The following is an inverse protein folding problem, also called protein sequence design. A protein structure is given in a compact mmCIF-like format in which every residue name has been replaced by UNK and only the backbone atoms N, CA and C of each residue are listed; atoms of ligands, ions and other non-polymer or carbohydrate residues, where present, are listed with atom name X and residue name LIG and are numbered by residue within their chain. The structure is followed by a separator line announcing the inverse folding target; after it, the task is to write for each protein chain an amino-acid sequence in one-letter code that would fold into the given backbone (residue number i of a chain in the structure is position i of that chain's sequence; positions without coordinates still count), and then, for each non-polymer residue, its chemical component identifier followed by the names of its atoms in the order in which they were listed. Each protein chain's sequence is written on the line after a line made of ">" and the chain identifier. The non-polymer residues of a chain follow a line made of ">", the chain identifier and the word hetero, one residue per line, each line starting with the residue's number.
data_IF_823706754304
#
_entry.id   IF_823706754304
#
_cell.length_a   1.000
_cell.length_b   1.000
_cell.length_c   1.000
_cell.angle_alpha   90.00
_cell.angle_beta   90.00
_cell.angle_gamma   90.00
#
_symmetry.space_group_name_H-M   'P 1'
#
loop_
_entity.id
_entity.type
_entity.pdbx_description
1 polymer ?
#
# COMPACT_ATOMS: atom_id res chain seq x y z
N UNK A 1 -9.68 4.05 -2.87
CA UNK A 1 -10.73 3.80 -2.94
C UNK A 1 -12.16 4.61 -2.98
N UNK A 2 -13.29 4.26 -3.86
CA UNK A 2 -14.25 5.37 -3.76
C UNK A 2 -15.62 4.20 -3.66
N UNK A 3 -16.31 4.48 -3.01
CA UNK A 3 -17.68 4.01 -2.49
C UNK A 3 -18.34 4.69 -3.16
N UNK A 4 -19.46 3.52 -4.08
CA UNK A 4 -20.51 4.20 -5.21
C UNK A 4 -21.11 5.30 -4.50
N UNK A 5 -21.11 5.77 -3.03
CA UNK A 5 -22.36 6.68 -2.37
C UNK A 5 -21.18 7.82 -2.79
N UNK A 6 -19.69 8.19 -3.55
CA UNK A 6 -19.04 8.87 -4.00
C UNK A 6 -17.90 9.21 -2.58
N UNK A 7 -17.96 8.33 -1.64
CA UNK A 7 -16.64 8.57 -0.06
C UNK A 7 -15.52 8.53 -0.92
N UNK A 8 -14.54 9.19 -0.98
CA UNK A 8 -13.51 9.73 -1.05
C UNK A 8 -12.56 9.59 0.66
N UNK A 9 -11.99 8.49 0.39
CA UNK A 9 -11.20 7.69 1.38
C UNK A 9 -9.61 8.68 1.37
N UNK A 10 -9.73 9.78 2.46
CA UNK A 10 -8.67 10.57 2.67
C UNK A 10 -7.69 10.83 3.68
N UNK A 11 -6.55 9.81 2.82
CA UNK A 11 -5.34 9.44 3.51
C UNK A 11 -4.14 9.67 3.02
N UNK A 12 -4.04 9.74 1.60
CA UNK A 12 -3.04 9.82 0.17
C UNK A 12 -2.23 11.28 0.44
N UNK A 13 -2.39 12.50 0.81
CA UNK A 13 -2.02 13.29 0.88
C UNK A 13 -0.48 12.73 2.12
N UNK A 14 -0.99 12.30 3.32
CA UNK A 14 -0.33 12.23 4.56
C UNK A 14 0.71 10.83 4.13
N UNK A 15 0.58 10.14 3.07
CA UNK A 15 1.41 8.75 2.86
C UNK A 15 2.56 9.39 2.15
N UNK A 16 1.72 10.48 1.13
CA UNK A 16 2.65 10.94 -0.22
C UNK A 16 4.19 11.84 0.74
N UNK A 17 3.58 12.79 2.00
CA UNK A 17 4.71 13.56 2.47
C UNK A 17 5.67 12.31 3.30
N UNK A 18 5.20 11.14 3.76
CA UNK A 18 6.10 10.18 4.29
C UNK A 18 6.66 9.99 3.56
N UNK A 19 6.04 9.16 2.16
CA UNK A 19 6.96 8.71 1.24
C UNK A 19 8.44 9.89 0.82
N UNK A 20 8.14 10.78 0.60
CA UNK A 20 9.24 12.18 0.11
C UNK A 20 10.21 11.64 1.47
N UNK A 21 9.34 11.96 2.34
CA UNK A 21 10.74 11.51 3.91
C UNK A 21 11.51 10.42 3.64
N UNK A 22 10.81 9.25 2.91
CA UNK A 22 11.67 7.84 3.91
C UNK A 22 12.44 7.98 2.02
N UNK A 23 12.06 8.15 1.38
CA UNK A 23 13.08 8.63 -0.22
C UNK A 23 14.55 9.60 0.28
N UNK A 24 14.25 10.13 0.91
CA UNK A 24 15.27 11.37 1.58
C UNK A 24 16.00 10.65 2.45
N UNK A 25 15.48 9.87 3.84
CA UNK A 25 16.39 8.63 4.29
C UNK A 25 17.22 7.83 3.63
N UNK A 26 16.46 7.63 2.56
CA UNK A 26 17.09 6.23 1.56
C UNK A 26 18.14 6.37 1.08
N UNK A 27 18.20 7.62 0.25
CA UNK A 27 19.48 8.49 -0.45
C UNK A 27 20.70 8.65 0.50
N UNK A 28 19.95 9.36 1.85
CA UNK A 28 20.73 9.40 3.22
C UNK A 28 21.67 8.12 3.31
N UNK A 29 20.95 7.55 3.55
CA UNK A 29 21.65 5.82 4.18
C UNK A 29 22.48 5.49 2.69
N UNK A 30 22.25 5.37 1.14
CA UNK A 30 22.78 4.97 0.44
C UNK A 30 24.16 5.98 0.10
N UNK A 31 23.88 6.92 0.37
CA UNK A 31 25.50 7.89 0.71
C UNK A 31 26.43 7.48 1.22
N UNK A 32 25.76 6.99 3.08
CA UNK A 32 26.48 6.65 3.91
C UNK A 32 27.19 5.35 3.49
N UNK A 33 26.73 4.51 2.31
CA UNK A 33 26.81 3.03 2.10
C UNK A 33 28.29 3.50 1.87
N UNK A 34 27.93 4.23 0.39
CA UNK A 34 29.23 4.79 -0.67
C UNK A 34 30.31 4.86 0.19
N UNK A 35 30.07 6.39 1.11
CA UNK A 35 31.31 6.26 1.88
C UNK A 35 32.10 5.47 2.48
N UNK A 36 31.41 4.31 3.19
CA UNK A 36 31.86 3.73 4.79
C UNK A 36 31.79 1.93 3.86
N UNK A 37 31.36 1.70 2.58
CA UNK A 37 31.92 0.81 2.10
C UNK A 37 32.17 0.72 0.54
N UNK A 38 32.76 1.89 0.15
CA UNK A 38 33.40 2.05 -1.38
C UNK A 38 33.25 0.41 -2.64
N UNK A 39 34.14 -0.08 -2.20
CA UNK A 39 34.78 -1.36 -2.60
C UNK A 39 33.04 -2.47 -3.15
N UNK A 40 32.32 -1.77 -2.56
CA UNK A 40 31.20 -2.69 -2.44
C UNK A 40 30.42 -2.36 -4.28
N UNK A 41 31.26 -1.41 -4.69
CA UNK A 41 30.19 -0.72 -5.65
C UNK A 41 31.43 -1.07 -6.91
N UNK A 42 31.15 -1.01 -8.25
CA UNK A 42 31.72 -1.18 -9.51
C UNK A 42 32.44 0.42 -10.09
N UNK A 43 33.19 0.03 -10.78
CA UNK A 43 33.72 1.21 -11.07
C UNK A 43 32.88 2.26 -12.15
N UNK A 44 31.48 1.92 -12.09
CA UNK A 44 30.49 2.50 -12.88
C UNK A 44 29.34 2.93 -12.08
N UNK A 45 30.20 2.38 -10.61
CA UNK A 45 28.55 3.35 -9.57
C UNK A 45 27.72 1.74 -9.08
N UNK A 46 27.63 0.93 -10.17
CA UNK A 46 27.01 0.22 -9.90
C UNK A 46 27.11 -1.20 -8.32
N UNK A 47 25.99 -1.33 -7.55
CA UNK A 47 26.55 -1.94 -6.52
C UNK A 47 26.86 -3.77 -7.14
N UNK A 48 27.64 -4.39 -6.49
CA UNK A 48 28.18 -5.33 -6.69
C UNK A 48 27.05 -6.60 -6.32
N UNK A 49 26.40 -7.43 -6.90
CA UNK A 49 25.31 -7.90 -6.43
C UNK A 49 26.16 -9.22 -5.29
N UNK A 50 25.53 -9.68 -4.82
CA UNK A 50 25.62 -10.83 -4.03
C UNK A 50 27.27 -10.66 -2.47
N UNK A 51 27.22 -9.73 -2.78
CA UNK A 51 28.68 -9.15 -1.67
C UNK A 51 28.70 -8.02 -1.36
N UNK A 52 27.55 -7.73 -0.11
CA UNK A 52 27.42 -6.47 0.67
C UNK A 52 27.85 -6.74 1.83
N UNK A 53 28.70 -5.83 2.20
CA UNK A 53 30.07 -6.11 3.30
C UNK A 53 29.42 -4.89 4.22
N UNK A 54 28.65 -4.07 4.12
CA UNK A 54 28.16 -3.12 4.62
C UNK A 54 27.05 -3.43 5.77
N UNK A 55 27.61 -4.14 6.82
CA UNK A 55 26.58 -4.54 7.69
C UNK A 55 26.89 -3.34 8.68
N UNK A 56 26.09 -2.65 8.27
CA UNK A 56 25.77 -1.07 9.06
C UNK A 56 27.00 -0.70 10.57
N UNK A 57 27.58 -0.14 10.49
CA UNK A 57 28.37 0.14 11.76
C UNK A 57 28.30 1.02 12.49
N UNK A 58 28.47 2.31 11.63
CA UNK A 58 28.52 3.53 12.33
C UNK A 58 27.06 4.17 12.98
N UNK A 59 27.43 4.82 14.28
CA UNK A 59 25.79 5.23 14.75
C UNK A 59 25.31 6.15 14.05
N UNK A 60 25.42 7.07 13.08
CA UNK A 60 24.39 7.80 11.98
C UNK A 60 24.44 7.17 11.38
N UNK A 61 24.42 5.75 10.57
CA UNK A 61 23.67 4.97 9.58
C UNK A 61 22.90 4.52 10.34
N UNK A 62 23.16 3.72 11.67
CA UNK A 62 22.08 3.22 12.21
C UNK A 62 20.71 3.94 12.77
N UNK A 63 21.10 5.05 12.95
CA UNK A 63 20.28 6.34 13.49
C UNK A 63 19.16 6.81 12.21
N UNK A 64 20.07 6.02 10.98
CA UNK A 64 18.78 6.59 9.97
C UNK A 64 18.68 5.93 8.99
N UNK A 65 18.94 4.46 9.61
CA UNK A 65 17.86 3.31 9.24
C UNK A 65 16.98 3.36 10.28
N UNK A 66 17.09 3.62 11.67
CA UNK A 66 15.66 3.88 12.49
C UNK A 66 14.92 4.81 12.36
N UNK A 67 15.27 6.06 11.30
CA UNK A 67 14.39 6.78 10.76
C UNK A 67 13.69 6.38 9.94
N UNK A 68 14.30 5.32 8.93
CA UNK A 68 13.56 4.80 7.91
C UNK A 68 12.28 4.02 8.44
N UNK A 69 12.88 2.89 9.00
CA UNK A 69 12.17 2.00 9.72
C UNK A 69 10.84 2.60 10.61
N UNK A 70 10.78 3.77 11.71
CA UNK A 70 9.81 4.98 12.06
C UNK A 70 9.39 5.01 11.13
N UNK A 71 9.61 6.01 9.79
CA UNK A 71 8.33 6.37 8.81
C UNK A 71 8.05 5.26 8.27
N UNK A 72 8.22 3.87 7.96
CA UNK A 72 7.76 2.98 7.45
C UNK A 72 6.72 2.38 8.48
N UNK A 73 6.87 2.52 9.51
CA UNK A 73 5.68 2.23 10.46
C UNK A 73 4.72 3.34 10.54
N UNK A 74 5.00 4.26 10.30
CA UNK A 74 3.81 5.56 10.42
C UNK A 74 2.86 5.32 9.41
N UNK A 75 3.67 4.79 8.20
CA UNK A 75 2.79 4.80 6.52
C UNK A 75 1.55 3.58 7.32
N UNK A 76 2.40 2.22 7.69
CA UNK A 76 1.25 1.54 7.92
C UNK A 76 0.20 1.85 8.70
N UNK A 77 0.51 2.38 10.00
CA UNK A 77 -0.48 2.66 11.11
C UNK A 77 -1.40 3.52 10.29
N UNK A 78 -0.71 4.67 9.88
CA UNK A 78 -2.08 5.18 8.46
C UNK A 78 -2.80 4.69 7.69
N UNK A 79 -2.32 3.68 7.59
CA UNK A 79 -2.96 3.12 6.08
C UNK A 79 -3.75 2.00 6.97
N UNK A 80 -3.24 1.52 8.22
CA UNK A 80 -4.87 0.80 9.18
C UNK A 80 -5.54 1.55 10.14
N UNK A 81 -5.40 2.75 10.33
CA UNK A 81 -6.09 3.71 10.92
C UNK A 81 -7.55 4.49 10.07
N UNK A 82 -7.13 4.02 8.79
CA UNK A 82 -8.22 4.49 7.47
C UNK A 82 -8.55 3.45 7.09
N UNK A 83 -8.55 2.23 7.02
CA UNK A 83 -8.84 0.95 6.82
C UNK A 83 -9.77 0.53 7.74
N UNK A 84 -9.12 0.85 9.11
CA UNK A 84 -10.25 0.70 10.58
C UNK A 84 -11.81 2.00 10.25
N UNK A 85 -11.27 2.71 10.04
CA UNK A 85 -12.61 4.07 9.81
C UNK A 85 -13.38 4.06 8.78
N UNK A 86 -13.26 3.64 8.02
CA UNK A 86 -13.84 3.17 6.74
C UNK A 86 -14.62 1.70 6.75
N UNK A 87 -13.77 0.95 7.26
CA UNK A 87 -14.47 -0.35 7.42
C UNK A 87 -15.71 -0.39 8.87
N UNK A 88 -15.51 0.94 9.74
CA UNK A 88 -16.59 1.30 10.47
C UNK A 88 -17.70 1.66 10.16
N UNK A 89 -17.63 2.65 9.35
CA UNK A 89 -18.22 3.45 8.63
C UNK A 89 -18.88 2.61 8.07
N UNK A 90 -18.69 1.92 6.64
CA UNK A 90 -19.67 1.51 6.27
C UNK A 90 -20.54 0.31 7.42
N UNK A 91 -19.79 -0.56 8.02
CA UNK A 91 -20.71 -1.50 8.52
C UNK A 91 -21.73 -1.13 9.55
N UNK A 92 -21.45 0.52 10.21
CA UNK A 92 -22.72 0.89 11.23
C UNK A 92 -23.52 1.79 9.82
N UNK A 93 -23.53 2.44 8.74
CA UNK A 93 -24.16 3.72 8.49
C UNK A 93 -24.69 2.32 6.85
N UNK A 94 -24.33 1.70 6.37
CA UNK A 94 -24.81 0.57 5.35
C UNK A 94 -25.55 -0.53 5.90
N UNK A 95 -26.70 -1.00 5.89
CA UNK A 95 -27.28 -2.22 5.87
C UNK A 95 -26.62 -3.35 5.36
N UNK A 96 -26.44 -2.76 3.53
CA UNK A 96 -25.45 -3.90 3.19
C UNK A 96 -24.07 -3.38 2.38
N UNK A 97 -23.08 -4.19 2.23
CA UNK A 97 -22.07 -3.50 1.30
C UNK A 97 -21.72 -4.34 0.82
N UNK A 98 -21.18 -4.38 -0.54
CA UNK A 98 -20.91 -4.93 -1.84
C UNK A 98 -19.31 -4.81 -1.77
N UNK A 99 -18.47 -5.90 -1.68
CA UNK A 99 -16.96 -5.87 -2.33
C UNK A 99 -16.83 -7.20 -3.40
N UNK A 100 -15.83 -6.34 -4.00
CA UNK A 100 -15.69 -7.02 -4.91
C UNK A 100 -14.56 -8.50 -4.92
N UNK A 101 -14.00 -9.41 -5.25
CA UNK A 101 -13.46 -9.95 -4.88
C UNK A 101 -12.15 -9.79 -5.49
N UNK A 102 -11.06 -9.10 -5.76
CA UNK A 102 -10.00 -8.97 -7.00
C UNK A 102 -9.05 -9.93 -6.51
N UNK A 103 -8.37 -10.27 -7.75
CA UNK A 103 -7.32 -11.23 -7.58
C UNK A 103 -5.92 -10.02 -7.06
N UNK A 104 -6.07 -9.22 -6.11
CA UNK A 104 -4.70 -8.31 -5.56
C UNK A 104 -3.53 -8.84 -5.60
N UNK A 105 -3.03 -10.03 -5.54
CA UNK A 105 -1.83 -11.09 -5.99
C UNK A 105 -1.68 -11.50 -6.88
N UNK A 106 -2.66 -11.90 -7.97
CA UNK A 106 -2.33 -11.66 -9.47
C UNK A 106 -2.02 -10.08 -10.15
N UNK A 107 -2.88 -9.26 -9.74
CA UNK A 107 -2.69 -7.63 -10.42
C UNK A 107 -1.17 -7.59 -9.84
N UNK A 108 -0.70 -7.24 -8.52
CA UNK A 108 0.79 -7.35 -8.38
C UNK A 108 2.04 -7.88 -9.28
N UNK A 109 1.96 -8.52 -10.76
CA UNK A 109 2.89 -8.65 -11.29
C UNK A 109 3.68 -7.68 -11.66
N UNK A 110 5.17 -8.25 -12.10
CA UNK A 110 6.11 -7.78 -12.93
C UNK A 110 5.52 -6.82 -14.39
N UNK A 111 5.85 -5.96 -14.97
CA UNK A 111 5.75 -5.73 -16.20
C UNK A 111 5.85 -3.90 -16.30
N UNK A 112 6.52 -3.59 -17.69
CA UNK A 112 6.48 -2.74 -18.24
C UNK A 112 5.51 -1.31 -17.67
N UNK A 113 5.40 -0.04 -17.41
CA UNK A 113 4.42 0.90 -16.98
C UNK A 113 4.00 0.39 -16.09
N UNK A 114 4.00 -0.75 -15.18
CA UNK A 114 3.54 -1.50 -13.82
C UNK A 114 3.45 -0.61 -12.89
N UNK A 115 4.51 -0.08 -12.25
CA UNK A 115 5.02 0.25 -11.26
C UNK A 115 4.16 1.78 -10.19
N UNK A 116 3.76 2.48 -11.34
CA UNK A 116 2.46 3.39 -11.06
C UNK A 116 1.68 2.24 -10.09
N UNK A 117 1.00 1.75 -10.85
CA UNK A 117 -0.27 0.77 -10.54
C UNK A 117 0.26 0.06 -9.19
N UNK A 118 1.13 -0.84 -9.38
CA UNK A 118 1.53 -1.54 -8.15
C UNK A 118 1.60 -1.01 -7.33
N UNK A 119 2.62 -0.14 -7.17
CA UNK A 119 2.65 1.20 -5.97
C UNK A 119 0.91 1.91 -5.54
N UNK A 120 0.33 2.03 -6.35
CA UNK A 120 -1.10 2.04 -5.62
C UNK A 120 -1.92 1.12 -5.37
N UNK A 121 -1.68 0.09 -6.22
CA UNK A 121 -2.48 -1.30 -5.30
C UNK A 121 -2.07 -1.53 -4.27
N UNK A 122 -0.80 -1.48 -3.78
CA UNK A 122 0.03 -1.75 -2.39
C UNK A 122 -0.32 -0.88 -1.17
N UNK A 123 -0.79 0.00 -1.66
CA UNK A 123 -1.43 1.21 -0.81
C UNK A 123 -2.67 1.01 -0.95
N UNK A 124 -3.33 0.62 -1.43
CA UNK A 124 -5.22 0.64 -1.12
C UNK A 124 -5.16 -0.42 0.04
N UNK A 125 -4.34 -1.66 0.30
CA UNK A 125 -4.49 -2.38 1.75
C UNK A 125 -6.01 -3.18 1.44
N UNK A 126 -6.49 -3.21 0.44
CA UNK A 126 -7.22 -4.60 -0.19
C UNK A 126 -7.51 -5.31 0.73
N UNK A 127 -6.68 -6.30 0.78
CA UNK A 127 -6.66 -7.99 1.80
C UNK A 127 -7.22 -7.48 3.11
N UNK A 128 -6.66 -6.14 3.79
CA UNK A 128 -6.75 -6.08 5.50
C UNK A 128 -8.36 -5.23 5.42
N UNK A 129 -8.88 -4.43 4.31
CA UNK A 129 -9.86 -3.87 4.65
C UNK A 129 -11.13 -5.11 4.16
N UNK A 130 -10.90 -6.22 3.47
CA UNK A 130 -11.71 -7.62 3.06
C UNK A 130 -11.92 -8.27 4.76
N UNK A 131 -10.73 -8.02 5.31
CA UNK A 131 -10.94 -8.64 6.98
C UNK A 131 -11.47 -7.86 7.55
N UNK A 132 -11.22 -6.58 7.80
CA UNK A 132 -11.78 -5.87 8.53
C UNK A 132 -13.53 -5.61 8.35
N UNK A 133 -13.87 -5.77 7.31
CA UNK A 133 -15.36 -6.02 6.44
C UNK A 133 -15.67 -6.74 7.13
N UNK A 134 -15.24 -8.29 6.85
CA UNK A 134 -16.54 -9.38 7.13
C UNK A 134 -16.55 -9.55 8.89
N UNK A 135 -15.18 -9.09 9.74
CA UNK A 135 -15.56 -9.10 11.35
C UNK A 135 -16.54 -8.14 11.53
N UNK A 136 -16.73 -6.98 11.06
CA UNK A 136 -17.31 -5.98 11.40
C UNK A 136 -19.03 -5.87 11.44
N UNK A 137 -19.21 -6.39 9.83
CA UNK A 137 -20.20 -6.59 9.70
C UNK A 137 -20.84 -7.55 10.54
N UNK A 138 -20.54 -8.57 10.69
CA UNK A 138 -20.77 -9.37 11.51
C UNK A 138 -21.33 -9.10 13.07
N UNK A 139 -20.28 -8.16 13.87
CA UNK A 139 -20.04 -7.26 14.75
C UNK A 139 -21.73 -6.49 14.97
N UNK A 140 -21.62 -5.69 13.95
CA UNK A 140 -22.84 -4.68 13.85
C UNK A 140 -24.01 -5.31 12.73
N UNK A 141 -24.55 -6.29 12.76
CA UNK A 141 -25.06 -6.97 11.94
C UNK A 141 -25.68 -6.26 10.55
N UNK A 142 -24.72 -5.94 9.79
CA UNK A 142 -25.13 -5.46 8.70
C UNK A 142 -24.65 -6.73 7.71
N UNK A 143 -24.68 -6.51 6.49
CA UNK A 143 -24.38 -7.27 5.69
C UNK A 143 -23.44 -7.47 4.40
N UNK A 144 -22.53 -8.16 4.49
CA UNK A 144 -21.42 -8.11 3.55
C UNK A 144 -21.19 -8.96 2.59
N UNK A 145 -21.61 -8.50 1.05
CA UNK A 145 -21.63 -9.34 -0.10
C UNK A 145 -20.39 -9.62 -0.72
N UNK A 146 -19.58 -10.66 -0.93
CA UNK A 146 -18.89 -10.89 -1.69
C UNK A 146 -18.27 -11.05 -2.93
N UNK A 147 -18.47 -10.07 -3.82
CA UNK A 147 -18.92 -10.26 -5.39
C UNK A 147 -17.52 -11.11 -5.70
N UNK A 148 -17.56 -12.33 -7.25
CA UNK A 148 -16.72 -13.30 -7.49
C UNK A 148 -16.08 -12.21 -8.64
N UNK A 149 -14.47 -12.61 -8.59
CA UNK A 149 -13.73 -11.93 -9.52
C UNK A 149 -14.14 -11.97 -10.75
N UNK A 150 -15.17 -12.43 -11.49
CA UNK A 150 -15.81 -12.75 -12.79
C UNK A 150 -16.91 -11.71 -13.03
N UNK A 151 -17.56 -11.17 -11.91
CA UNK A 151 -18.64 -10.28 -12.12
C UNK A 151 -18.09 -9.12 -12.80
N UNK A 152 -18.36 -8.72 -13.98
CA UNK A 152 -17.91 -7.90 -14.98
C UNK A 152 -18.72 -5.95 -14.80
N UNK A 153 -18.70 -6.21 -12.99
CA UNK A 153 -18.86 -4.12 -12.78
C UNK A 153 -18.43 -3.62 -13.63
N UNK A 154 -16.73 -3.15 -13.45
CA UNK A 154 -16.42 -2.23 -14.14
C UNK A 154 -16.69 -1.93 -15.38
N UNK A 155 -16.72 -2.98 -16.30
CA UNK A 155 -17.54 -3.01 -18.02
C UNK A 155 -19.27 -2.87 -18.06
N UNK A 156 -20.13 -2.85 -17.08
CA UNK A 156 -21.64 -3.15 -17.29
C UNK A 156 -21.89 -1.45 -16.78
N UNK A 157 -22.55 -1.08 -17.97
CA UNK A 157 -22.77 0.59 -17.53
C UNK A 157 -24.21 0.55 -16.65
N UNK A 158 -23.75 1.04 -15.57
CA UNK A 158 -24.72 1.33 -14.06
C UNK A 158 -26.07 2.14 -14.47
N UNK A 159 -25.71 2.64 -15.30
CA UNK A 159 -27.50 3.07 -16.46
C UNK A 159 -28.23 2.55 -16.91
N UNK A 160 -27.41 1.35 -17.78
CA UNK A 160 -28.62 0.65 -18.62
C UNK A 160 -28.04 -0.82 -18.34
N UNK A 161 -27.00 -1.43 -17.37
CA UNK A 161 -26.79 -2.98 -17.59
C UNK A 161 -26.04 -3.30 -18.67
N UNK A 162 -25.64 -3.02 -19.98
CA UNK A 162 -25.05 -3.43 -21.16
C UNK A 162 -23.65 -3.39 -20.75
N UNK A 163 -22.87 -4.28 -21.20
CA UNK A 163 -21.12 -4.91 -20.88
C UNK A 163 -20.99 -4.26 -22.66
N UNK A 164 -20.32 -3.19 -23.21
CA UNK A 164 -19.68 -3.32 -23.82
C UNK A 164 -18.90 -4.54 -25.13
#
# INVERSE_FOLDING_TARGET
>A
MTCSDGAVIDGSVKIGELEKCKHRYQRKLDRQHRTGSPECFNSDGTHITGKCYWGIRSKRSKATQKRIQKTQARQAYIRHDIVHKESHRLATTKAMTVLEDLNVKGMGGKGYGKRGFNRALANATMSELKQQMSYKHEWYNSQLWIVDKWYASSKTCSGCNTVP
#
